data_IF_385552928531
#
_entry.id   IF_385552928531
#
_cell.length_a   1.000
_cell.length_b   1.000
_cell.length_c   1.000
_cell.angle_alpha   90.00
_cell.angle_beta   90.00
_cell.angle_gamma   90.00
#
_symmetry.space_group_name_H-M   'P 1'
#
loop_
_entity.id
_entity.type
_entity.pdbx_description
1 polymer ?
#
# COMPACT_ATOMS: atom_id res chain seq x y z
N UNK A 1 35.73 28.19 -17.86
CA UNK A 1 36.57 27.22 -17.15
C UNK A 1 35.65 26.44 -16.60
N UNK A 2 35.39 25.18 -16.18
CA UNK A 2 34.93 23.95 -16.30
C UNK A 2 33.94 23.74 -15.92
N UNK A 3 32.85 23.32 -16.15
CA UNK A 3 31.37 22.77 -15.17
C UNK A 3 32.28 21.87 -13.67
N UNK A 4 31.44 22.38 -12.93
CA UNK A 4 31.23 21.61 -11.80
C UNK A 4 30.84 20.10 -12.00
N UNK A 5 31.72 19.07 -12.14
CA UNK A 5 30.89 17.61 -11.87
C UNK A 5 30.53 17.32 -10.56
N UNK A 6 29.32 17.20 -10.29
CA UNK A 6 28.82 16.82 -8.78
C UNK A 6 29.46 15.60 -8.91
N UNK A 7 30.61 15.46 -8.32
CA UNK A 7 31.19 14.28 -7.32
C UNK A 7 30.13 13.85 -6.13
N UNK A 8 29.62 13.09 -6.32
CA UNK A 8 28.17 12.46 -5.10
C UNK A 8 29.14 13.13 -3.51
N UNK A 9 28.25 12.96 -2.12
CA UNK A 9 28.29 13.21 -1.22
C UNK A 9 29.80 13.02 -1.19
N UNK A 10 30.54 14.04 -0.27
CA UNK A 10 31.47 14.25 0.56
C UNK A 10 31.81 12.82 1.37
N UNK A 11 30.56 12.58 2.19
CA UNK A 11 30.51 11.33 3.07
C UNK A 11 29.04 10.78 2.36
N UNK A 12 29.38 9.44 2.38
CA UNK A 12 28.07 8.52 2.15
C UNK A 12 28.27 7.53 2.96
N UNK A 13 27.21 6.77 3.34
CA UNK A 13 27.18 5.56 4.28
C UNK A 13 25.98 4.60 3.58
N UNK A 14 26.26 3.65 3.66
CA UNK A 14 25.36 2.59 3.27
C UNK A 14 25.15 1.48 4.60
N UNK A 15 23.90 1.08 4.69
CA UNK A 15 23.45 0.38 5.94
C UNK A 15 22.76 -0.64 5.40
N UNK A 16 23.02 -2.00 5.43
CA UNK A 16 22.23 -3.20 4.82
C UNK A 16 21.95 -3.77 6.32
N UNK A 17 20.51 -4.51 6.45
CA UNK A 17 20.26 -5.48 7.46
C UNK A 17 19.28 -6.33 6.41
N UNK A 18 18.84 -7.59 7.52
CA UNK A 18 17.41 -7.93 6.94
C UNK A 18 16.16 -7.57 7.31
N UNK A 19 16.29 -7.38 8.56
CA UNK A 19 15.22 -6.14 9.23
C UNK A 19 15.21 -4.91 9.35
N UNK A 20 14.07 -4.30 8.60
CA UNK A 20 13.90 -3.54 7.77
C UNK A 20 14.00 -2.52 9.46
N UNK A 21 12.79 -2.65 10.04
CA UNK A 21 12.75 -2.29 11.54
C UNK A 21 14.11 -1.20 12.33
N UNK A 22 14.68 -2.25 12.48
CA UNK A 22 15.98 -2.60 12.93
C UNK A 22 17.43 -1.37 12.00
N UNK A 23 16.96 -1.81 10.78
CA UNK A 23 17.88 -0.66 9.82
C UNK A 23 17.40 0.73 9.87
N UNK A 24 16.18 0.93 10.30
CA UNK A 24 15.84 2.30 10.05
C UNK A 24 16.43 2.78 11.70
N UNK A 25 15.94 2.01 12.52
CA UNK A 25 16.48 2.56 13.98
C UNK A 25 18.00 2.63 14.12
N UNK A 26 19.33 1.64 13.63
CA UNK A 26 20.07 2.11 13.06
C UNK A 26 20.70 3.53 12.34
N UNK A 27 19.99 3.80 11.19
CA UNK A 27 19.84 5.11 10.18
C UNK A 27 19.72 6.13 11.17
N UNK A 28 18.62 6.26 11.97
CA UNK A 28 18.24 7.35 12.74
C UNK A 28 19.74 7.78 13.97
N UNK A 29 20.34 6.39 14.69
CA UNK A 29 20.98 6.99 15.59
C UNK A 29 21.61 6.83 15.13
N UNK A 30 22.27 6.64 13.63
CA UNK A 30 23.77 7.20 13.06
C UNK A 30 24.06 8.53 12.57
N UNK A 31 22.27 9.14 12.16
CA UNK A 31 22.26 10.29 11.97
C UNK A 31 22.12 11.57 13.24
N UNK A 32 21.97 10.87 14.31
CA UNK A 32 22.16 11.21 15.58
C UNK A 32 23.83 11.87 15.79
N UNK A 33 24.44 10.78 16.08
CA UNK A 33 25.79 11.07 16.29
C UNK A 33 26.88 11.58 15.01
N UNK A 34 26.21 11.75 13.68
CA UNK A 34 26.85 12.77 12.72
C UNK A 34 26.12 14.09 13.33
N UNK A 35 25.43 14.42 13.77
CA UNK A 35 25.06 15.43 14.06
C UNK A 35 25.75 16.52 15.18
N UNK A 36 26.70 15.40 15.83
CA UNK A 36 27.75 15.76 16.94
C UNK A 36 28.71 16.49 16.54
N UNK A 37 29.35 16.01 15.00
CA UNK A 37 30.50 16.14 14.37
C UNK A 37 30.65 18.03 14.23
N UNK A 38 31.36 19.03 14.66
CA UNK A 38 31.08 20.28 13.92
C UNK A 38 30.94 19.98 12.46
N UNK A 39 30.82 20.57 11.36
CA UNK A 39 31.25 20.68 10.25
C UNK A 39 30.68 19.65 9.62
N UNK A 40 29.75 18.77 10.04
CA UNK A 40 28.40 17.97 9.41
C UNK A 40 26.96 18.81 9.34
N UNK A 41 26.62 19.10 7.87
CA UNK A 41 25.39 19.52 7.84
C UNK A 41 24.94 18.75 6.64
N UNK A 42 23.46 18.93 6.61
CA UNK A 42 22.53 18.38 5.19
C UNK A 42 22.35 17.01 5.48
N UNK A 43 22.50 16.67 6.68
CA UNK A 43 22.00 15.37 6.75
C UNK A 43 20.84 14.66 6.22
N UNK A 44 20.79 13.79 5.08
CA UNK A 44 19.84 12.86 4.90
C UNK A 44 19.97 11.36 4.35
N UNK A 45 18.89 10.72 4.14
CA UNK A 45 18.87 9.82 3.89
C UNK A 45 17.42 9.50 2.64
N UNK A 46 17.75 8.38 2.04
CA UNK A 46 16.96 8.18 1.11
C UNK A 46 15.54 6.96 0.89
N UNK A 47 15.39 7.10 2.35
CA UNK A 47 14.13 5.91 2.99
C UNK A 47 12.87 6.99 2.75
N UNK A 48 12.09 6.84 1.46
CA UNK A 48 10.86 6.86 1.53
C UNK A 48 9.75 6.21 1.70
N UNK A 49 8.95 6.67 2.98
CA UNK A 49 7.52 5.54 3.52
C UNK A 49 6.91 5.20 1.72
N UNK A 50 7.11 3.86 1.79
CA UNK A 50 6.39 3.35 0.63
C UNK A 50 4.61 3.38 0.62
N UNK A 51 4.21 2.89 -0.51
CA UNK A 51 2.44 3.36 -0.91
C UNK A 51 1.87 2.56 0.40
N UNK A 52 0.79 3.18 1.07
CA UNK A 52 -0.14 2.60 2.05
C UNK A 52 -0.92 1.76 1.17
N UNK A 53 -0.85 0.11 1.75
CA UNK A 53 -1.42 -0.69 1.27
C UNK A 53 -2.28 -1.54 2.46
N UNK A 54 -3.34 -2.22 1.80
CA UNK A 54 -4.29 -3.01 2.39
C UNK A 54 -3.35 -4.01 2.50
N UNK A 55 -3.15 -5.18 3.44
CA UNK A 55 -2.69 -5.89 3.93
C UNK A 55 -3.85 -7.20 4.19
N UNK A 56 -4.24 -8.19 3.52
CA UNK A 56 -4.97 -9.39 3.46
C UNK A 56 -4.97 -9.89 3.95
N UNK A 57 -5.57 -10.91 4.81
CA UNK A 57 -5.38 -12.18 5.47
C UNK A 57 -6.92 -13.28 5.79
N UNK A 58 -6.45 -14.17 4.83
CA UNK A 58 -7.86 -14.66 4.75
C UNK A 58 -7.89 -15.71 5.63
N UNK A 59 -9.11 -16.13 6.28
CA UNK A 59 -9.43 -16.81 7.88
C UNK A 59 -9.68 -18.14 7.33
N UNK A 60 -9.41 -19.25 7.96
CA UNK A 60 -9.64 -20.70 7.63
C UNK A 60 -11.30 -20.86 7.51
N UNK A 61 -12.30 -19.71 8.27
CA UNK A 61 -13.54 -20.11 7.53
C UNK A 61 -13.54 -19.56 6.65
N UNK A 62 -12.90 -18.91 5.77
CA UNK A 62 -12.98 -18.44 4.57
C UNK A 62 -12.59 -19.35 3.54
N UNK A 63 -11.83 -19.73 3.66
CA UNK A 63 -10.79 -20.85 3.19
C UNK A 63 -12.05 -21.96 2.88
N UNK A 64 -12.61 -22.84 3.84
CA UNK A 64 -13.72 -23.64 4.23
C UNK A 64 -14.69 -23.36 2.99
N UNK A 65 -15.07 -22.02 3.08
CA UNK A 65 -16.45 -21.62 2.43
C UNK A 65 -15.87 -21.49 0.87
N UNK A 66 -14.58 -22.03 0.72
CA UNK A 66 -14.09 -22.03 -0.64
C UNK A 66 -13.63 -20.68 -1.57
N UNK A 67 -13.55 -19.57 -0.64
CA UNK A 67 -12.73 -18.29 -0.93
C UNK A 67 -11.37 -18.42 -0.95
N UNK A 68 -11.03 -17.99 -2.27
CA UNK A 68 -9.64 -16.91 -2.76
C UNK A 68 -9.02 -16.05 -2.03
N UNK A 69 -8.19 -15.73 -1.88
CA UNK A 69 -7.56 -14.57 -1.40
C UNK A 69 -7.54 -13.59 -2.58
N UNK A 70 -7.22 -13.89 -4.50
CA UNK A 70 -7.45 -13.20 -5.09
C UNK A 70 -9.04 -12.82 -5.41
N UNK A 71 -10.02 -14.22 -5.06
CA UNK A 71 -11.40 -13.43 -5.06
C UNK A 71 -11.81 -12.20 -3.88
N UNK A 72 -10.93 -12.32 -2.90
CA UNK A 72 -11.37 -10.79 -1.81
C UNK A 72 -11.07 -10.05 -2.30
N UNK A 73 -9.44 -10.11 -2.95
CA UNK A 73 -8.64 -8.85 -3.55
C UNK A 73 -9.62 -8.55 -4.78
N UNK A 74 -10.13 -9.05 -5.60
CA UNK A 74 -11.00 -8.63 -6.50
C UNK A 74 -12.10 -8.09 -6.54
N UNK A 75 -12.93 -8.73 -5.10
CA UNK A 75 -14.39 -8.27 -5.24
C UNK A 75 -13.80 -6.31 -3.84
N UNK A 76 -12.48 -6.34 -3.06
CA UNK A 76 -12.60 -5.33 -2.30
C UNK A 76 -12.38 -4.22 -3.69
N UNK A 77 -11.43 -4.76 -4.88
CA UNK A 77 -11.11 -3.10 -5.50
C UNK A 77 -11.85 -3.07 -6.54
N UNK A 78 -13.01 -4.17 -6.42
CA UNK A 78 -14.50 -3.24 -7.28
C UNK A 78 -15.23 -2.67 -6.56
N UNK A 79 -15.23 -3.07 -5.26
CA UNK A 79 -16.25 -1.53 -4.26
C UNK A 79 -14.92 -0.55 -4.54
N UNK A 80 -14.09 -0.47 -3.90
CA UNK A 80 -13.31 0.60 -3.35
C UNK A 80 -13.30 1.30 -4.62
N UNK A 81 -12.24 0.76 -5.41
CA UNK A 81 -11.74 1.24 -6.55
C UNK A 81 -12.10 1.31 -7.63
N UNK A 82 -13.45 0.46 -7.76
CA UNK A 82 -13.98 0.25 -9.19
C UNK A 82 -14.08 -0.56 -9.99
N UNK A 83 -15.37 -0.78 -10.48
CA UNK A 83 -14.93 -2.19 -11.52
C UNK A 83 -15.54 -1.53 -13.13
N UNK A 84 -14.51 -1.36 -13.61
CA UNK A 84 -14.99 -0.87 -15.20
C UNK A 84 -16.34 -1.75 -16.09
N UNK A 85 -17.38 -1.54 -16.14
CA UNK A 85 -18.58 -2.28 -16.54
C UNK A 85 -19.04 -2.18 -18.25
N UNK A 86 -18.51 -0.83 -18.39
CA UNK A 86 -18.61 -0.52 -19.89
C UNK A 86 -17.69 0.77 -20.22
N UNK A 87 -17.53 0.60 -21.54
CA UNK A 87 -16.78 2.13 -22.40
C UNK A 87 -17.53 2.23 -23.59
N UNK A 88 -17.81 3.00 -23.24
CA UNK A 88 -18.73 4.35 -24.69
C UNK A 88 -17.75 4.94 -25.19
N UNK A 89 -17.79 5.09 -26.74
CA UNK A 89 -17.36 6.19 -27.34
C UNK A 89 -18.22 7.34 -27.39
N UNK A 90 -17.65 8.50 -27.35
CA UNK A 90 -18.21 9.99 -27.47
C UNK A 90 -17.30 10.32 -28.10
N UNK A 91 -18.13 10.71 -29.24
CA UNK A 91 -17.01 11.40 -30.29
C UNK A 91 -15.53 10.55 -30.86
N UNK A 92 -14.74 11.29 -30.27
CA UNK A 92 -13.09 11.03 -30.22
C UNK A 92 -12.20 10.48 -29.39
N UNK A 93 -13.65 10.66 -27.75
CA UNK A 93 -13.09 10.52 -26.28
C UNK A 93 -14.22 8.94 -26.13
N UNK A 94 -13.38 8.08 -25.30
CA UNK A 94 -13.51 7.14 -24.69
C UNK A 94 -14.43 7.18 -23.39
N UNK A 95 -15.33 7.32 -22.67
CA UNK A 95 -16.02 7.31 -21.64
C UNK A 95 -16.17 6.05 -20.75
N UNK A 96 -15.32 5.74 -19.80
CA UNK A 96 -15.22 4.76 -18.60
C UNK A 96 -16.56 4.25 -17.97
N UNK A 97 -17.62 3.51 -17.99
CA UNK A 97 -18.87 3.17 -16.82
C UNK A 97 -17.95 1.97 -15.71
N UNK A 98 -18.08 3.37 -14.48
CA UNK A 98 -17.43 2.61 -13.19
C UNK A 98 -18.49 1.96 -12.32
N UNK A 99 -18.79 0.92 -11.93
CA UNK A 99 -19.84 0.83 -10.77
C UNK A 99 -18.53 0.56 -9.62
N UNK A 100 -19.36 0.97 -8.58
CA UNK A 100 -18.43 1.14 -6.72
C UNK A 100 -19.54 1.73 -5.44
N UNK A 101 -18.88 1.36 -4.75
CA UNK A 101 -19.31 1.71 -3.84
C UNK A 101 -19.87 3.37 -3.40
N UNK A 102 -20.82 4.28 -2.54
CA UNK A 102 -20.53 5.53 -2.55
C UNK A 102 -19.77 6.07 -1.96
N UNK A 103 -18.64 7.52 -2.02
CA UNK A 103 -17.95 7.49 -1.46
C UNK A 103 -18.09 7.70 0.08
N UNK A 104 -18.79 7.65 0.81
CA UNK A 104 -18.89 7.28 2.12
C UNK A 104 -18.80 6.09 2.56
N UNK A 105 -19.12 5.08 1.69
CA UNK A 105 -18.43 3.88 2.81
C UNK A 105 -17.54 2.82 2.07
N UNK A 106 -16.24 3.85 1.61
CA UNK A 106 -15.20 3.10 1.37
C UNK A 106 -13.95 4.22 1.38
N UNK A 107 -13.88 4.97 2.50
CA UNK A 107 -13.15 5.87 3.20
C UNK A 107 -12.30 5.30 4.50
N UNK A 108 -12.49 4.56 4.90
CA UNK A 108 -11.84 3.68 6.19
C UNK A 108 -11.62 2.12 5.76
N UNK A 109 -10.93 1.81 7.04
CA UNK A 109 -11.05 0.30 6.98
C UNK A 109 -12.02 -0.11 7.71
N UNK A 110 -12.73 0.38 8.32
CA UNK A 110 -14.60 0.46 8.87
C UNK A 110 -15.23 -0.39 7.86
N UNK A 111 -15.09 0.48 6.89
CA UNK A 111 -15.45 0.28 5.48
C UNK A 111 -15.70 -0.97 4.65
N UNK A 112 -13.90 -1.19 5.15
CA UNK A 112 -13.72 -2.89 4.53
C UNK A 112 -14.24 -3.75 5.37
N UNK A 113 -14.34 -3.37 6.70
CA UNK A 113 -14.87 -4.40 7.59
C UNK A 113 -16.25 -5.14 7.25
N UNK A 114 -17.20 -3.77 6.76
CA UNK A 114 -18.48 -4.39 6.70
C UNK A 114 -18.74 -4.28 5.53
N UNK A 115 -18.01 -3.92 4.33
CA UNK A 115 -17.76 -4.77 3.48
C UNK A 115 -19.05 -6.42 3.20
N UNK A 116 -19.97 -6.70 2.28
CA UNK A 116 -20.36 -8.00 2.31
C UNK A 116 -19.42 -8.80 1.06
N UNK A 117 -18.79 -9.66 1.17
CA UNK A 117 -18.10 -10.86 0.01
C UNK A 117 -19.23 -11.91 -0.19
N UNK A 118 -19.14 -12.05 -1.62
CA UNK A 118 -19.56 -13.31 -2.15
C UNK A 118 -19.13 -14.45 -1.88
N UNK A 119 -19.59 -15.48 -1.91
CA UNK A 119 -19.18 -17.08 -1.98
C UNK A 119 -19.76 -17.28 -2.86
N UNK A 120 -18.56 -18.46 -3.61
CA UNK A 120 -18.96 -19.43 -5.28
C UNK A 120 -20.41 -19.37 -5.01
N UNK A 121 -20.81 -20.36 -3.79
CA UNK A 121 -22.48 -20.84 -3.79
C UNK A 121 -23.65 -19.28 -4.21
N UNK A 122 -22.99 -18.18 -4.17
CA UNK A 122 -23.57 -17.40 -4.68
C UNK A 122 -24.54 -16.29 -3.43
N UNK A 123 -23.65 -17.07 -2.17
CA UNK A 123 -24.37 -16.12 -0.45
C UNK A 123 -23.55 -15.25 -0.13
N UNK A 124 -24.27 -14.59 0.15
CA UNK A 124 -23.13 -13.05 0.90
C UNK A 124 -22.66 -13.33 2.34
N UNK A 125 -21.58 -12.94 3.40
CA UNK A 125 -21.04 -12.90 4.00
C UNK A 125 -20.13 -12.03 4.26
N UNK A 126 -20.58 -11.04 5.54
CA UNK A 126 -19.17 -10.16 6.02
C UNK A 126 -18.61 -10.46 6.28
N UNK A 127 -17.34 -9.35 5.14
CA UNK A 127 -15.84 -9.52 5.33
C UNK A 127 -14.77 -10.39 6.58
N UNK A 128 -15.51 -9.43 7.82
CA UNK A 128 -14.89 -9.73 8.95
C UNK A 128 -14.53 -11.32 9.39
N UNK A 129 -15.85 -11.72 8.71
CA UNK A 129 -15.93 -13.31 9.13
C UNK A 129 -14.89 -14.14 8.31
N UNK A 130 -14.70 -13.65 7.13
CA UNK A 130 -13.56 -14.58 5.92
C UNK A 130 -12.33 -14.27 6.07
N UNK A 131 -11.92 -12.95 6.47
CA UNK A 131 -10.63 -12.74 6.28
C UNK A 131 -10.52 -11.07 7.38
N UNK A 132 -9.60 -10.93 8.05
CA UNK A 132 -9.02 -10.19 8.42
C UNK A 132 -8.26 -9.03 7.21
N UNK A 133 -8.08 -7.65 7.73
CA UNK A 133 -7.35 -6.72 7.11
C UNK A 133 -6.95 -5.87 7.98
N UNK A 134 -5.91 -5.16 7.67
CA UNK A 134 -4.69 -4.08 8.54
C UNK A 134 -4.43 -3.15 7.31
N UNK A 135 -3.74 -2.17 7.72
CA UNK A 135 -3.10 -1.13 7.09
C UNK A 135 -1.65 -1.09 7.01
N UNK A 136 -1.04 -1.38 6.39
CA UNK A 136 0.31 -1.48 5.69
C UNK A 136 0.54 -0.33 5.36
N UNK A 137 2.12 -0.71 5.88
CA UNK A 137 3.02 0.37 4.45
C UNK A 137 4.08 -0.62 3.49
N UNK A 138 3.82 -0.44 2.19
CA UNK A 138 4.76 -1.16 1.50
C UNK A 138 6.32 -0.62 1.85
N UNK A 139 7.56 -1.47 1.49
CA UNK A 139 8.99 -0.54 1.47
C UNK A 139 8.68 -0.44 -0.19
N UNK A 140 9.93 0.84 -0.50
CA UNK A 140 9.97 1.07 -1.80
C UNK A 140 11.46 0.99 -2.02
#
# INVERSE_FOLDING_TARGET
MAEFMSTGNPIEVELSHENFDDLLEAVEDLKDILRQYTGVEEIADNFEPGKSELKLKLKDTGRTLGLTLSDLAKQLRQGFYGDEVQRIQRGRDDVRVMVRYPKEERKSLADVENMRIRLPDGTEIPFKTVADVEYGRGYS
#
